data_IF_668894595215
#
_entry.id   IF_668894595215
#
_cell.length_a   1.000
_cell.length_b   1.000
_cell.length_c   1.000
_cell.angle_alpha   90.00
_cell.angle_beta   90.00
_cell.angle_gamma   90.00
#
_symmetry.space_group_name_H-M   'P 1'
#
loop_
_entity.id
_entity.type
_entity.pdbx_description
1 polymer ?
#
# COMPACT_ATOMS: atom_id res chain seq x y z
N UNK A 1 -5.67 -10.31 3.47
CA UNK A 1 -4.97 -9.67 3.43
C UNK A 1 -5.35 -8.38 3.75
N UNK A 2 -6.12 -7.65 2.44
CA UNK A 2 -6.22 -6.41 1.72
C UNK A 2 -4.82 -5.44 1.33
N UNK A 3 -4.53 -4.17 2.09
CA UNK A 3 -3.52 -3.63 1.31
C UNK A 3 -1.87 -3.97 2.72
N UNK A 4 -2.62 -5.37 3.45
CA UNK A 4 -1.20 -5.56 4.11
C UNK A 4 -0.28 -6.72 4.09
N UNK A 5 0.14 -6.89 3.28
CA UNK A 5 0.80 -7.90 2.17
C UNK A 5 1.77 -7.22 1.77
N UNK A 6 3.25 -7.37 1.05
CA UNK A 6 3.87 -7.24 0.44
C UNK A 6 4.49 -8.28 -0.42
N UNK A 7 4.87 -8.66 -1.66
CA UNK A 7 5.48 -9.46 -2.58
C UNK A 7 7.01 -9.40 -2.14
N UNK A 8 7.26 -10.41 -2.06
CA UNK A 8 9.25 -10.33 -1.68
C UNK A 8 10.34 -11.18 -2.65
N UNK A 9 9.28 -11.08 -3.74
CA UNK A 9 9.76 -12.12 -4.47
C UNK A 9 9.28 -12.91 -5.77
N UNK A 10 9.89 -13.30 -7.39
CA UNK A 10 9.29 -14.17 -7.96
C UNK A 10 10.02 -15.44 -7.70
N UNK A 11 9.40 -16.41 -8.27
CA UNK A 11 10.03 -18.02 -8.62
C UNK A 11 10.48 -18.11 -10.02
N UNK A 12 11.45 -18.14 -10.36
CA UNK A 12 11.68 -18.24 -11.71
C UNK A 12 12.24 -19.90 -12.17
N UNK A 13 11.22 -20.79 -13.48
CA UNK A 13 11.25 -21.53 -13.32
C UNK A 13 12.37 -21.77 -15.07
N UNK A 14 12.63 -22.99 -15.17
CA UNK A 14 12.99 -23.52 -16.85
C UNK A 14 11.75 -23.89 -17.53
N UNK A 15 11.08 -24.70 -16.67
CA UNK A 15 9.51 -24.97 -17.18
C UNK A 15 8.64 -24.65 -17.09
N UNK A 16 7.60 -24.35 -18.17
CA UNK A 16 6.09 -23.56 -17.69
C UNK A 16 5.61 -24.45 -16.61
N UNK A 17 5.10 -23.91 -15.56
CA UNK A 17 4.02 -23.96 -14.57
C UNK A 17 2.60 -24.35 -14.99
N UNK A 18 1.64 -24.91 -15.46
CA UNK A 18 0.29 -24.36 -16.23
C UNK A 18 -0.45 -24.11 -14.72
N UNK A 19 -1.23 -23.27 -14.67
CA UNK A 19 -1.57 -22.39 -14.19
C UNK A 19 -2.91 -22.66 -14.74
N UNK A 20 -4.06 -22.95 -13.79
CA UNK A 20 -5.51 -22.72 -13.75
C UNK A 20 -6.04 -22.11 -13.77
N UNK A 21 -6.56 -21.48 -15.03
CA UNK A 21 -7.61 -20.18 -15.14
C UNK A 21 -8.15 -19.22 -14.15
N UNK A 22 -7.48 -18.09 -13.97
CA UNK A 22 -8.23 -18.00 -12.70
C UNK A 22 -9.62 -18.07 -12.75
N UNK A 23 -10.48 -17.90 -11.21
CA UNK A 23 -11.77 -18.13 -11.33
C UNK A 23 -11.52 -16.05 -11.10
N UNK A 24 -13.04 -15.78 -11.99
CA UNK A 24 -13.53 -14.57 -12.08
C UNK A 24 -14.12 -14.50 -10.15
N UNK A 25 -12.81 -13.55 -9.77
CA UNK A 25 -12.35 -13.11 -8.45
C UNK A 25 -13.35 -11.65 -8.54
N UNK A 26 -14.45 -11.37 -7.47
CA UNK A 26 -14.85 -9.89 -7.24
C UNK A 26 -13.71 -9.69 -7.12
N UNK A 27 -13.32 -8.33 -7.35
CA UNK A 27 -12.10 -7.54 -6.70
C UNK A 27 -12.53 -6.72 -5.76
N UNK A 28 -12.70 -6.75 -4.31
CA UNK A 28 -13.11 -5.87 -2.92
C UNK A 28 -13.54 -4.41 -3.43
N UNK A 29 -12.39 -4.07 -4.40
CA UNK A 29 -12.42 -2.87 -4.05
C UNK A 29 -14.03 -2.29 -5.69
N UNK A 30 -14.21 -3.18 -6.41
CA UNK A 30 -15.26 -3.07 -6.98
C UNK A 30 -16.71 -2.74 -6.46
N UNK A 31 -16.80 -3.48 -5.03
CA UNK A 31 -17.94 -3.01 -3.96
C UNK A 31 -17.48 -1.80 -3.17
N UNK A 32 -16.54 -1.16 -3.07
CA UNK A 32 -16.03 0.07 -2.73
C UNK A 32 -16.29 1.48 -3.25
N UNK A 33 -17.46 1.56 -2.96
CA UNK A 33 -17.95 2.78 -3.37
C UNK A 33 -17.10 4.19 -2.95
N UNK A 34 -16.96 4.35 -1.63
CA UNK A 34 -16.26 5.53 -1.93
C UNK A 34 -14.72 5.78 -1.50
N UNK A 35 -13.66 4.36 -2.45
CA UNK A 35 -12.62 4.41 -1.95
C UNK A 35 -11.64 5.12 -1.03
N UNK A 36 -11.64 5.29 0.51
CA UNK A 36 -11.26 6.06 0.81
C UNK A 36 -9.47 6.17 0.88
N UNK A 37 -9.21 5.19 0.46
CA UNK A 37 -7.46 4.58 0.25
C UNK A 37 -6.90 5.84 -1.06
N UNK A 38 -7.80 6.49 -1.79
CA UNK A 38 -7.38 7.02 -3.33
C UNK A 38 -7.06 8.64 -2.91
N UNK A 39 -7.74 8.99 -1.69
CA UNK A 39 -8.08 10.24 -1.04
C UNK A 39 -7.53 10.85 0.18
N UNK A 40 -7.06 9.88 0.85
CA UNK A 40 -6.28 10.31 2.16
C UNK A 40 -4.76 10.50 1.93
N UNK A 41 -4.07 10.43 0.71
CA UNK A 41 -3.06 11.12 0.46
C UNK A 41 -2.75 12.39 0.50
N UNK A 42 -1.78 13.08 1.32
CA UNK A 42 -2.02 14.58 1.59
C UNK A 42 -1.19 15.29 -0.02
N UNK A 43 -0.30 13.63 -0.54
CA UNK A 43 0.06 14.67 -2.08
C UNK A 43 -0.12 13.80 -3.24
N UNK A 44 -1.31 13.09 -3.09
CA UNK A 44 -1.81 12.45 -3.94
C UNK A 44 -1.02 11.50 -4.64
N UNK A 45 -0.06 10.70 -4.06
CA UNK A 45 1.15 10.07 -4.64
C UNK A 45 0.60 8.37 -5.48
N UNK A 46 -0.34 8.11 -5.18
CA UNK A 46 -0.89 7.01 -5.69
C UNK A 46 -2.58 7.24 -6.75
N UNK A 47 -1.99 6.71 -7.99
CA UNK A 47 -3.00 6.87 -8.60
C UNK A 47 -3.40 5.32 -9.86
N UNK A 48 -4.11 5.62 -10.62
CA UNK A 48 -4.41 4.67 -11.76
C UNK A 48 -3.34 4.73 -12.63
N UNK A 49 -2.38 5.34 -12.95
CA UNK A 49 -1.15 5.49 -13.43
C UNK A 49 -0.03 4.92 -13.05
N UNK A 50 -0.31 4.95 -11.51
CA UNK A 50 0.91 4.34 -10.46
C UNK A 50 1.30 5.13 -9.28
N UNK A 51 2.84 4.78 -8.86
CA UNK A 51 2.85 5.57 -7.63
C UNK A 51 3.79 7.05 -7.87
N UNK A 52 3.56 7.88 -7.76
CA UNK A 52 4.51 9.48 -7.30
C UNK A 52 5.62 9.32 -6.02
N UNK A 53 6.55 7.92 -6.63
CA UNK A 53 7.57 7.94 -5.66
C UNK A 53 8.28 8.90 -5.04
N UNK A 54 8.44 10.08 -6.14
CA UNK A 54 9.07 11.26 -5.41
C UNK A 54 8.62 12.36 -4.70
N UNK A 55 7.36 12.44 -4.94
CA UNK A 55 6.18 13.43 -4.52
C UNK A 55 6.09 13.03 -2.90
N UNK A 56 5.57 11.62 -2.76
CA UNK A 56 5.81 10.17 -1.90
C UNK A 56 7.33 10.98 -0.96
N UNK A 57 8.46 10.63 -0.92
CA UNK A 57 9.14 10.97 -0.63
C UNK A 57 9.64 12.01 0.19
N UNK A 58 9.47 13.38 -0.52
CA UNK A 58 9.87 14.75 -0.39
C UNK A 58 8.59 15.02 0.76
N UNK A 59 7.70 14.48 0.74
CA UNK A 59 6.16 14.85 2.09
C UNK A 59 6.92 13.87 3.21
N UNK A 60 7.20 12.93 3.09
CA UNK A 60 7.92 11.94 4.40
C UNK A 60 8.32 12.72 5.22
N UNK A 61 9.30 12.84 4.08
CA UNK A 61 10.89 14.08 4.91
C UNK A 61 10.60 14.89 5.43
N UNK A 62 9.40 15.93 4.53
CA UNK A 62 9.65 17.08 4.90
C UNK A 62 8.36 17.33 6.37
N UNK A 63 8.35 18.62 6.55
CA UNK A 63 7.73 18.97 7.87
C UNK A 63 6.31 18.66 8.38
N UNK A 64 5.51 18.37 6.72
CA UNK A 64 4.33 17.68 6.92
C UNK A 64 4.36 16.55 7.28
N UNK A 65 5.20 15.42 6.65
CA UNK A 65 5.10 14.27 7.17
C UNK A 65 5.17 13.34 7.95
N UNK A 66 4.96 14.35 9.40
CA UNK A 66 5.14 13.08 10.57
C UNK A 66 4.09 12.59 10.53
N UNK A 67 2.83 12.48 10.51
CA UNK A 67 2.08 11.61 10.63
C UNK A 67 2.15 10.00 9.59
N UNK A 68 2.76 10.67 8.19
CA UNK A 68 3.10 9.48 7.49
C UNK A 68 4.16 8.65 8.35
N UNK A 69 5.09 9.47 9.01
CA UNK A 69 6.21 8.86 9.39
C UNK A 69 5.85 7.46 10.68
N UNK A 70 4.63 8.27 11.15
CA UNK A 70 4.25 7.77 12.95
C UNK A 70 3.33 6.57 12.57
N UNK A 71 2.31 7.02 11.86
CA UNK A 71 1.09 6.19 12.14
C UNK A 71 1.15 5.26 10.34
N UNK A 72 2.47 5.48 9.46
CA UNK A 72 2.10 4.63 8.37
C UNK A 72 1.93 5.52 7.67
N UNK A 73 1.59 4.84 5.98
CA UNK A 73 0.92 5.20 4.68
C UNK A 73 -0.39 5.30 5.22
N UNK A 74 -1.01 6.87 4.73
CA UNK A 74 -2.67 7.26 5.29
C UNK A 74 -3.30 6.58 4.25
N UNK A 75 -2.82 6.15 3.10
CA UNK A 75 -3.83 5.70 1.97
C UNK A 75 -3.80 3.80 2.10
N UNK A 76 -3.05 3.35 2.98
CA UNK A 76 -3.17 1.91 2.85
C UNK A 76 -3.96 1.76 4.44
N UNK A 77 -3.98 2.55 5.55
CA UNK A 77 -4.84 2.73 6.55
C UNK A 77 -6.34 3.01 6.07
N UNK A 78 -6.37 4.02 5.42
CA UNK A 78 -7.87 4.09 5.09
C UNK A 78 -8.52 3.33 4.47
N UNK A 79 -8.09 2.19 4.00
CA UNK A 79 -8.65 1.46 3.06
C UNK A 79 -9.71 0.18 4.38
N UNK A 80 -10.73 0.01 4.37
CA UNK A 80 -11.82 -0.47 4.91
C UNK A 80 -11.44 -2.57 5.31
N UNK A 81 -10.71 -3.03 3.94
CA UNK A 81 -10.74 -3.94 3.35
C UNK A 81 -9.60 -4.54 4.13
N UNK A 82 -9.17 -5.69 5.10
CA UNK A 82 -8.17 -5.97 5.91
C UNK A 82 -7.63 -5.58 6.66
N UNK A 83 -8.52 -4.72 7.64
CA UNK A 83 -8.39 -4.19 9.03
C UNK A 83 -7.87 -4.82 9.96
N UNK A 84 -8.46 -5.79 9.89
CA UNK A 84 -8.04 -7.01 10.93
C UNK A 84 -6.54 -7.67 10.63
N UNK A 85 -6.18 -7.51 9.87
CA UNK A 85 -4.51 -8.09 9.46
C UNK A 85 -3.41 -6.31 9.15
N UNK A 86 -4.20 -5.75 9.70
CA UNK A 86 -3.29 -4.12 9.87
C UNK A 86 -2.04 -4.41 10.40
N UNK A 87 -1.12 -4.16 10.01
CA UNK A 87 0.31 -4.05 10.90
C UNK A 87 -0.10 -2.84 12.25
N UNK A 88 0.71 -3.81 13.06
CA UNK A 88 0.91 -3.07 14.23
C UNK A 88 1.17 -1.54 14.01
N UNK A 89 1.08 0.10 15.09
CA UNK A 89 1.26 1.13 14.47
C UNK A 89 3.15 0.82 14.73
N UNK A 90 3.46 0.33 15.52
CA UNK A 90 5.47 0.59 15.71
C UNK A 90 5.99 -0.27 14.34
N UNK A 91 5.13 -1.39 13.50
CA UNK A 91 5.95 -1.87 12.46
C UNK A 91 5.27 -1.28 11.53
N UNK A 92 4.22 -0.23 11.24
CA UNK A 92 4.14 0.38 10.14
C UNK A 92 4.97 2.19 9.99
N UNK A 93 5.06 2.43 11.32
CA UNK A 93 6.31 3.34 11.69
C UNK A 93 7.79 3.44 11.00
N UNK A 94 8.17 1.41 11.42
CA UNK A 94 9.26 0.88 11.19
C UNK A 94 9.58 0.45 9.27
N UNK A 95 8.47 0.85 8.82
CA UNK A 95 8.36 0.55 7.29
C UNK A 95 8.64 2.07 6.89
N UNK A 96 8.01 2.86 7.01
CA UNK A 96 8.21 4.20 6.83
C UNK A 96 9.05 4.98 7.04
N UNK A 97 10.01 4.67 8.11
CA UNK A 97 11.46 5.37 8.97
C UNK A 97 12.23 4.70 7.64
N UNK A 98 12.20 3.07 7.56
CA UNK A 98 12.98 2.40 5.69
C UNK A 98 12.64 2.60 4.84
N UNK A 99 11.72 3.15 4.69
CA UNK A 99 11.36 3.58 3.02
C UNK A 99 11.73 5.36 3.18
N UNK A 100 11.74 6.15 4.21
CA UNK A 100 12.86 7.19 4.02
C UNK A 100 13.77 7.75 4.39
N UNK A 101 14.62 6.49 4.66
CA UNK A 101 15.89 6.49 5.39
C UNK A 101 15.97 7.72 6.39
N UNK A 102 15.52 7.66 7.51
CA UNK A 102 15.19 8.04 8.55
C UNK A 102 15.87 7.28 9.69
#
# INVERSE_FOLDING_TARGET
>A
YGLWHAYRGALLFEEEIFLPEPREAIHLCDTCVEKPCMNSCPVDAYSEQGFAHEACLGHVRGPGGGLCRTSGCLDRNACPYGADYRYPPEVQAFHMAAFARL
#
